data_IF_872068704982
#
_entry.id   IF_872068704982
#
_cell.length_a   1.000
_cell.length_b   1.000
_cell.length_c   1.000
_cell.angle_alpha   90.00
_cell.angle_beta   90.00
_cell.angle_gamma   90.00
#
_symmetry.space_group_name_H-M   'P 1'
#
loop_
_entity.id
_entity.type
_entity.pdbx_description
1 polymer ?
#
# COMPACT_ATOMS: atom_id res chain seq x y z
N UNK A 1 4.40 26.85 -10.65
CA UNK A 1 3.29 25.72 -11.48
C UNK A 1 3.04 26.04 -12.50
N UNK A 2 2.95 25.43 -13.72
CA UNK A 2 2.35 25.87 -14.73
C UNK A 2 1.96 24.66 -15.58
N UNK A 3 0.21 25.11 -16.10
CA UNK A 3 -0.18 24.25 -16.60
C UNK A 3 -0.26 23.57 -18.23
N UNK A 4 0.18 22.44 -18.50
CA UNK A 4 0.34 21.86 -19.85
C UNK A 4 -0.68 22.43 -21.01
N UNK A 5 -0.34 23.30 -22.02
CA UNK A 5 -1.32 23.46 -23.24
C UNK A 5 -1.54 24.59 -22.72
N UNK A 6 -1.19 25.49 -22.06
CA UNK A 6 -1.54 26.84 -21.57
C UNK A 6 -0.29 27.95 -21.86
N UNK A 7 1.08 27.36 -22.30
CA UNK A 7 2.41 27.94 -21.71
C UNK A 7 2.40 29.87 -22.82
N UNK A 8 1.42 29.93 -23.53
CA UNK A 8 0.86 31.28 -23.92
C UNK A 8 -0.38 31.47 -23.55
N UNK A 9 -0.92 31.15 -22.50
CA UNK A 9 -1.89 31.96 -21.61
C UNK A 9 -1.73 32.58 -20.59
N UNK A 10 -2.37 33.88 -20.27
CA UNK A 10 -2.37 34.68 -19.23
C UNK A 10 -3.00 33.94 -18.10
N UNK A 11 -2.37 33.71 -16.72
CA UNK A 11 -2.49 32.87 -15.45
C UNK A 11 -3.95 33.18 -15.49
N UNK A 12 -4.49 34.26 -15.17
CA UNK A 12 -5.96 33.97 -14.99
C UNK A 12 -7.05 33.92 -15.75
N UNK A 13 -6.71 33.73 -16.90
CA UNK A 13 -7.81 33.50 -18.16
C UNK A 13 -7.44 31.70 -17.92
N UNK A 14 -6.49 31.24 -18.15
CA UNK A 14 -6.31 29.84 -17.65
C UNK A 14 -7.44 29.38 -16.36
N UNK A 15 -7.18 30.18 -15.50
CA UNK A 15 -7.75 29.67 -13.79
C UNK A 15 -8.93 29.99 -14.41
N UNK A 16 -10.03 30.83 -15.03
CA UNK A 16 -11.15 30.98 -15.23
C UNK A 16 -11.39 29.88 -16.45
N UNK A 17 -11.07 29.62 -17.18
CA UNK A 17 -11.21 28.31 -18.09
C UNK A 17 -10.78 27.25 -17.68
N UNK A 18 -10.66 26.99 -16.30
CA UNK A 18 -10.58 25.95 -15.37
C UNK A 18 -11.30 26.06 -14.20
N UNK A 19 -12.36 26.66 -14.48
CA UNK A 19 -13.25 27.21 -12.94
C UNK A 19 -13.11 26.92 -11.74
N UNK A 20 -11.37 27.06 -11.65
CA UNK A 20 -11.04 27.53 -10.45
C UNK A 20 -11.64 29.67 -10.01
N UNK A 21 -11.83 30.24 -11.02
CA UNK A 21 -11.80 31.79 -10.98
C UNK A 21 -13.28 32.28 -11.65
N UNK A 22 -14.18 32.30 -10.52
CA UNK A 22 -15.82 33.28 -11.47
C UNK A 22 -15.29 34.44 -11.98
N UNK A 23 -16.83 34.36 -13.22
CA UNK A 23 -16.22 35.52 -14.08
C UNK A 23 -15.53 36.84 -13.62
N UNK A 24 -16.32 37.16 -12.27
CA UNK A 24 -15.40 38.45 -11.52
C UNK A 24 -14.69 38.56 -11.12
N UNK A 25 -13.93 37.41 -11.54
CA UNK A 25 -12.63 37.05 -10.90
C UNK A 25 -12.22 36.41 -9.41
N UNK A 26 -13.31 36.12 -9.12
CA UNK A 26 -13.58 36.10 -7.19
C UNK A 26 -13.05 34.39 -7.50
N UNK A 27 -11.65 33.53 -6.80
CA UNK A 27 -11.41 32.38 -6.74
C UNK A 27 -12.85 31.55 -5.66
N UNK A 28 -12.89 30.32 -6.72
CA UNK A 28 -13.29 29.21 -6.51
C UNK A 28 -13.00 28.74 -5.07
N UNK A 29 -13.68 27.84 -4.42
CA UNK A 29 -13.56 26.77 -3.37
C UNK A 29 -11.95 25.63 -4.11
N UNK A 30 -12.53 25.44 -5.62
CA UNK A 30 -11.56 24.81 -6.28
C UNK A 30 -10.17 25.47 -6.57
N UNK A 31 -10.76 26.72 -6.76
CA UNK A 31 -9.54 27.58 -7.10
C UNK A 31 -8.54 27.86 -6.00
N UNK A 32 -9.10 27.84 -4.88
CA UNK A 32 -8.55 28.16 -3.41
C UNK A 32 -7.85 27.17 -2.95
N UNK A 33 -8.36 25.37 -3.40
CA UNK A 33 -7.74 24.31 -2.64
C UNK A 33 -6.56 23.92 -3.38
N UNK A 34 -7.11 24.34 -4.83
CA UNK A 34 -5.56 24.06 -5.95
C UNK A 34 -4.44 25.21 -5.79
N UNK A 35 -4.74 25.95 -5.61
CA UNK A 35 -3.54 27.57 -6.32
C UNK A 35 -3.34 28.58 -4.86
N UNK A 36 -4.49 28.52 -4.10
CA UNK A 36 -4.50 29.44 -2.44
C UNK A 36 -3.12 29.67 -2.31
N UNK A 37 -2.86 30.37 -1.14
CA UNK A 37 -1.54 30.28 -0.46
C UNK A 37 -1.76 29.99 0.75
N UNK A 38 -2.92 30.01 1.31
CA UNK A 38 -3.49 29.76 2.70
C UNK A 38 -5.04 29.10 2.74
N UNK A 39 -5.13 28.01 1.47
CA UNK A 39 -6.93 27.48 1.32
C UNK A 39 -7.64 27.03 2.94
N UNK A 40 -6.64 26.94 3.92
CA UNK A 40 -7.36 26.65 4.97
C UNK A 40 -7.95 27.27 6.11
N UNK A 41 -7.62 28.84 5.77
CA UNK A 41 -8.06 30.13 6.12
C UNK A 41 -9.96 30.26 5.96
N UNK A 42 -10.28 29.17 4.40
CA UNK A 42 -11.38 29.67 4.12
C UNK A 42 -12.26 27.65 4.49
N UNK A 43 -11.26 26.94 4.69
CA UNK A 43 -10.90 25.65 4.91
C UNK A 43 -10.59 25.13 5.55
N UNK A 44 -10.63 25.05 7.06
CA UNK A 44 -9.75 24.69 7.97
C UNK A 44 -9.43 23.14 7.67
N UNK A 45 -9.68 22.11 7.54
CA UNK A 45 -10.29 21.07 7.90
C UNK A 45 -9.50 20.47 6.24
N UNK A 46 -9.11 20.98 5.03
CA UNK A 46 -9.11 20.84 4.43
C UNK A 46 -7.12 20.36 3.95
N UNK A 47 -7.01 19.13 5.18
CA UNK A 47 -5.29 19.06 5.27
C UNK A 47 -5.53 17.26 5.26
N UNK A 48 -4.34 16.80 5.41
CA UNK A 48 -3.75 15.48 5.47
C UNK A 48 -3.33 15.21 6.91
N UNK A 49 -3.37 14.30 7.38
CA UNK A 49 -3.01 14.11 8.95
C UNK A 49 -2.28 12.71 7.83
N UNK A 50 -0.81 13.03 8.47
CA UNK A 50 -0.43 11.38 8.30
C UNK A 50 0.22 11.12 9.71
N UNK A 51 0.40 9.83 9.80
CA UNK A 51 1.07 8.98 10.78
C UNK A 51 1.40 7.49 10.76
N UNK A 52 2.77 7.39 11.33
CA UNK A 52 3.09 6.35 11.60
C UNK A 52 3.54 5.37 12.42
N UNK A 53 2.97 4.61 12.85
CA UNK A 53 2.59 3.79 13.99
C UNK A 53 3.61 2.27 14.05
N UNK A 54 4.45 2.00 14.79
CA UNK A 54 5.32 0.96 14.69
C UNK A 54 4.71 0.16 14.21
N UNK A 55 3.74 -0.51 15.34
CA UNK A 55 2.66 -1.76 15.45
C UNK A 55 1.63 -1.54 14.18
N UNK A 56 0.97 -2.77 14.56
CA UNK A 56 -0.31 -3.03 13.64
C UNK A 56 -1.54 -2.07 14.26
N UNK A 57 -1.09 -1.10 15.40
CA UNK A 57 -2.42 -0.21 16.28
C UNK A 57 -1.69 0.80 16.19
N UNK A 58 -3.05 2.01 16.97
CA UNK A 58 -2.44 3.16 17.18
C UNK A 58 -2.26 2.57 18.92
N UNK A 59 -1.06 3.45 18.53
CA UNK A 59 -0.56 3.00 20.58
C UNK A 59 0.86 4.62 20.43
N UNK A 60 1.17 5.17 21.52
CA UNK A 60 2.05 5.93 22.40
C UNK A 60 3.08 6.55 21.72
N UNK A 61 3.70 5.67 20.84
CA UNK A 61 4.78 6.09 20.02
C UNK A 61 4.53 5.68 18.23
N UNK A 62 4.96 7.28 17.98
CA UNK A 62 4.47 7.46 16.60
C UNK A 62 4.95 8.74 16.27
N UNK A 63 5.58 8.66 14.79
CA UNK A 63 5.54 10.25 13.89
C UNK A 63 4.60 10.66 13.41
N UNK A 64 4.01 11.68 13.49
CA UNK A 64 2.67 12.76 13.14
C UNK A 64 3.18 13.45 12.25
N UNK A 65 2.98 14.22 11.46
CA UNK A 65 2.61 15.68 10.44
C UNK A 65 1.36 15.66 10.43
N UNK A 66 1.16 17.21 10.25
CA UNK A 66 -0.32 17.76 9.01
C UNK A 66 0.50 18.74 8.05
N UNK A 67 -0.38 18.26 7.19
CA UNK A 67 0.37 18.53 6.05
C UNK A 67 -0.87 19.90 5.47
N UNK A 68 -0.48 20.86 4.79
CA UNK A 68 -1.52 22.05 4.92
C UNK A 68 -1.10 22.25 3.10
N UNK A 69 -1.67 23.51 2.96
CA UNK A 69 -1.38 24.59 1.73
C UNK A 69 -2.50 23.68 0.93
N UNK A 70 -2.02 24.31 -0.37
CA UNK A 70 -2.91 23.46 -2.12
C UNK A 70 -2.52 22.21 -1.83
N UNK A 71 -3.68 21.84 -2.66
CA UNK A 71 -3.88 19.85 -3.22
C UNK A 71 -2.62 19.67 -3.36
N UNK A 72 -1.98 19.98 -4.48
CA UNK A 72 -0.77 19.29 -5.44
C UNK A 72 0.76 19.70 -4.30
N UNK A 73 0.60 20.41 -3.59
CA UNK A 73 1.87 20.21 -2.21
C UNK A 73 1.15 19.71 -1.09
N UNK A 74 0.16 19.33 -1.13
CA UNK A 74 -0.64 18.05 0.28
C UNK A 74 -0.51 16.99 -0.38
N UNK A 75 -0.74 16.39 -1.74
CA UNK A 75 -0.24 15.02 -2.22
C UNK A 75 1.56 14.57 -2.62
N UNK A 76 1.80 15.75 -2.88
CA UNK A 76 3.21 15.41 -3.00
C UNK A 76 4.35 15.42 -1.66
N UNK A 77 3.53 16.23 -0.59
CA UNK A 77 4.19 15.74 0.85
C UNK A 77 3.79 14.53 1.35
N UNK A 78 2.30 14.04 1.00
CA UNK A 78 1.77 12.54 1.94
C UNK A 78 2.68 11.55 0.91
N UNK A 79 2.53 11.72 -0.24
CA UNK A 79 3.36 11.13 -0.83
C UNK A 79 5.37 10.74 -0.51
N UNK A 80 6.13 11.57 -0.20
CA UNK A 80 7.02 11.87 0.52
C UNK A 80 7.12 11.31 1.97
N UNK A 81 6.25 11.60 2.57
CA UNK A 81 6.17 11.08 4.28
C UNK A 81 6.26 9.53 3.98
N UNK A 82 5.11 9.19 2.82
CA UNK A 82 4.94 7.88 2.86
C UNK A 82 6.27 7.02 2.55
N UNK A 83 6.87 7.42 1.67
CA UNK A 83 8.06 6.77 1.18
C UNK A 83 9.36 6.58 2.00
N UNK A 84 9.21 8.21 2.53
CA UNK A 84 10.79 8.21 3.75
C UNK A 84 10.01 7.27 4.85
N UNK A 85 8.93 6.86 5.07
CA UNK A 85 8.91 6.01 6.09
C UNK A 85 8.64 4.67 5.87
N UNK A 86 8.87 4.42 4.50
CA UNK A 86 8.52 2.74 3.67
C UNK A 86 9.44 2.29 4.11
N UNK A 87 9.62 1.14 4.65
CA UNK A 87 10.92 0.36 4.45
C UNK A 87 11.03 -0.29 3.22
N UNK A 88 12.36 -0.76 2.85
CA UNK A 88 13.22 -0.82 1.74
C UNK A 88 14.02 -2.33 2.23
N UNK A 89 13.65 -2.59 1.04
CA UNK A 89 14.82 -4.41 1.20
C UNK A 89 15.45 -4.06 0.24
N UNK A 90 16.40 -5.39 -0.16
CA UNK A 90 16.57 -5.96 -1.78
C UNK A 90 16.35 -7.18 -1.71
N UNK A 91 15.89 -8.04 -2.54
CA UNK A 91 16.08 -8.83 -3.10
C UNK A 91 17.06 -9.52 -4.28
N UNK A 92 17.76 -10.81 -4.02
CA UNK A 92 18.86 -11.45 -5.24
C UNK A 92 17.75 -11.63 -6.06
N UNK A 93 17.33 -11.13 -7.44
CA UNK A 93 17.07 -12.24 -8.49
C UNK A 93 18.37 -12.79 -9.74
N UNK A 94 18.49 -13.94 -9.79
CA UNK A 94 19.42 -14.00 -10.35
C UNK A 94 20.77 -13.73 -9.65
N UNK A 95 21.90 -13.13 -10.70
CA UNK A 95 22.70 -12.17 -10.12
C UNK A 95 22.88 -10.98 -9.96
N UNK A 96 21.55 -10.33 -10.08
CA UNK A 96 21.31 -8.83 -9.93
C UNK A 96 20.78 -8.76 -8.71
N UNK A 97 21.07 -7.59 -7.60
CA UNK A 97 20.34 -7.06 -6.60
C UNK A 97 19.25 -6.05 -7.06
N UNK A 98 17.97 -6.53 -6.43
CA UNK A 98 16.41 -5.84 -7.10
C UNK A 98 16.11 -4.95 -5.59
N UNK A 99 15.71 -3.76 -5.41
CA UNK A 99 15.48 -2.93 -4.06
C UNK A 99 13.74 -3.43 -4.67
N UNK A 100 13.42 -3.62 -3.24
CA UNK A 100 11.83 -4.14 -3.35
C UNK A 100 11.52 -2.98 -1.55
N UNK A 101 10.31 -2.18 -2.53
CA UNK A 101 9.81 -1.55 -1.39
C UNK A 101 8.44 -2.14 -0.64
N UNK A 102 8.45 -1.99 0.53
CA UNK A 102 7.11 -2.30 1.05
C UNK A 102 5.87 -2.31 0.40
N UNK A 103 5.54 -1.27 -0.49
CA UNK A 103 4.00 -0.80 -1.51
C UNK A 103 4.48 -0.78 -2.92
N UNK A 104 4.49 -0.76 -3.76
CA UNK A 104 4.35 -0.14 -5.27
C UNK A 104 4.26 1.86 -4.96
N UNK A 105 5.06 2.64 -5.55
CA UNK A 105 5.32 3.52 -5.17
C UNK A 105 3.65 4.11 -5.68
N UNK A 106 3.60 3.85 -6.83
CA UNK A 106 2.31 3.98 -7.97
C UNK A 106 0.86 4.27 -7.23
N UNK A 107 0.60 3.12 -6.40
CA UNK A 107 -0.49 2.45 -5.94
C UNK A 107 -0.31 3.53 -4.82
N UNK A 108 0.37 3.52 -3.80
CA UNK A 108 0.28 4.16 -2.76
C UNK A 108 -0.19 5.97 -3.29
N UNK A 109 0.93 6.23 -4.22
CA UNK A 109 0.41 7.84 -5.01
C UNK A 109 -1.28 7.99 -5.29
N UNK A 110 -1.76 7.12 -6.28
CA UNK A 110 -3.38 6.70 -6.55
C UNK A 110 -4.04 6.79 -5.42
N UNK A 111 -4.02 6.12 -4.03
CA UNK A 111 -4.63 6.24 -2.94
C UNK A 111 -4.27 7.43 -2.61
N UNK A 112 -3.52 8.12 -2.65
CA UNK A 112 -3.51 9.50 -1.79
C UNK A 112 -4.30 10.83 -2.83
N UNK A 113 -4.11 10.57 -4.15
CA UNK A 113 -4.89 11.43 -5.02
C UNK A 113 -6.17 10.93 -4.93
N UNK A 114 -6.79 10.04 -5.07
CA UNK A 114 -7.68 9.68 -5.01
C UNK A 114 -9.12 10.25 -3.62
N UNK A 115 -8.02 9.77 -2.37
CA UNK A 115 -8.60 10.18 -1.00
C UNK A 115 -8.96 12.02 -1.37
N UNK A 116 -7.22 12.96 -2.18
CA UNK A 116 -8.01 14.50 -1.85
C UNK A 116 -8.84 14.80 -3.04
N UNK A 117 -8.58 14.05 -4.13
CA UNK A 117 -9.75 14.43 -5.36
C UNK A 117 -11.29 14.15 -4.90
N UNK A 118 -11.25 13.09 -4.66
CA UNK A 118 -13.21 13.13 -4.07
C UNK A 118 -13.28 13.12 -2.73
N UNK A 119 -12.61 13.67 -1.32
CA UNK A 119 -12.92 14.06 -0.88
C UNK A 119 -14.36 14.84 -0.18
N UNK A 120 -14.90 15.35 0.21
CA UNK A 120 -16.28 15.76 0.38
C UNK A 120 -15.54 17.34 1.21
N UNK A 121 -15.99 18.06 0.51
CA UNK A 121 -15.00 18.87 1.04
C UNK A 121 -15.90 20.23 1.41
N UNK A 122 -17.44 19.84 1.41
CA UNK A 122 -18.27 20.16 2.46
C UNK A 122 -18.27 20.14 4.49
N UNK A 123 -17.78 18.55 4.48
CA UNK A 123 -17.32 18.55 5.91
C UNK A 123 -16.41 19.22 6.50
N UNK A 124 -16.63 19.96 7.68
CA UNK A 124 -16.09 20.49 8.24
C UNK A 124 -15.55 19.41 9.79
N UNK A 125 -14.55 20.17 10.59
CA UNK A 125 -13.95 18.68 11.66
C UNK A 125 -13.31 17.69 11.52
N UNK A 126 -12.95 17.12 9.77
CA UNK A 126 -12.44 16.36 10.02
C UNK A 126 -11.68 16.45 8.59
N UNK A 127 -10.45 15.70 8.64
CA UNK A 127 -9.53 15.89 7.45
C UNK A 127 -9.40 14.76 6.88
N UNK A 128 -8.44 14.45 5.68
CA UNK A 128 -7.50 13.31 5.11
C UNK A 128 -7.11 12.77 6.26
N UNK A 129 -6.86 10.94 6.78
CA UNK A 129 -6.01 10.58 7.66
C UNK A 129 -4.85 9.52 6.28
N UNK A 130 -4.10 9.33 6.58
CA UNK A 130 -3.21 8.93 6.41
C UNK A 130 -2.32 7.87 7.69
N UNK A 131 -2.94 6.74 7.48
CA UNK A 131 -1.55 5.68 8.81
C UNK A 131 -0.72 4.97 8.06
N UNK A 132 0.58 4.85 8.40
CA UNK A 132 0.97 3.50 8.33
C UNK A 132 1.50 2.97 9.42
N UNK A 133 1.09 1.39 9.45
CA UNK A 133 1.02 0.46 10.31
C UNK A 133 1.82 -0.52 10.16
N UNK A 134 2.80 -0.71 11.04
CA UNK A 134 4.23 -2.03 10.31
C UNK A 134 3.36 -3.19 9.57
N UNK A 135 1.90 -3.32 8.84
CA UNK A 135 1.56 -4.10 7.71
C UNK A 135 0.59 -3.96 7.12
N UNK A 136 0.59 -2.42 7.29
CA UNK A 136 -0.83 -1.78 5.94
C UNK A 136 -0.90 -0.04 6.22
N UNK A 137 -1.19 0.60 5.18
CA UNK A 137 -1.29 1.71 5.09
C UNK A 137 -2.91 2.16 4.79
N UNK A 138 -3.51 2.51 5.92
CA UNK A 138 -4.76 2.83 5.71
C UNK A 138 -4.72 4.50 5.11
N UNK A 139 -6.08 4.90 4.30
CA UNK A 139 -6.28 6.48 3.75
C UNK A 139 -7.40 6.24 4.30
N UNK A 140 -8.13 7.18 4.84
CA UNK A 140 -9.20 7.67 5.37
C UNK A 140 -9.88 9.16 4.91
N UNK A 141 -10.87 8.68 3.94
CA UNK A 141 -11.48 10.56 3.16
C UNK A 141 -12.89 10.79 3.42
N UNK A 142 -13.30 11.65 4.09
CA UNK A 142 -14.16 12.33 4.99
C UNK A 142 -15.04 11.93 3.45
N UNK A 143 -16.75 11.49 3.75
CA UNK A 143 -17.49 11.41 2.71
C UNK A 143 -17.57 10.24 1.67
N UNK A 144 -19.06 10.13 2.22
CA UNK A 144 -19.75 8.72 1.13
C UNK A 144 -19.23 8.77 0.11
N UNK A 145 -19.53 7.93 -0.87
CA UNK A 145 -19.02 7.42 -2.43
C UNK A 145 -20.26 7.90 -3.13
N UNK A 146 -19.39 8.73 -3.93
CA UNK A 146 -20.30 10.17 -4.41
C UNK A 146 -21.46 9.41 -5.34
N UNK A 147 -22.49 9.72 -6.01
CA UNK A 147 -23.54 9.65 -6.84
C UNK A 147 -24.12 8.11 -7.35
N UNK A 148 -23.53 7.55 -7.98
CA UNK A 148 -24.22 6.06 -8.42
C UNK A 148 -22.66 4.79 -8.18
N UNK A 149 -21.95 5.98 -7.29
CA UNK A 149 -20.61 4.58 -7.00
C UNK A 149 -21.46 4.45 -5.46
N UNK A 150 -20.65 2.82 -5.63
CA UNK A 150 -20.92 1.36 -4.74
C UNK A 150 -19.43 0.51 -4.56
N UNK A 151 -19.49 0.20 -3.64
CA UNK A 151 -18.05 -0.49 -3.56
C UNK A 151 -18.29 -1.67 -4.59
N UNK A 152 -19.67 -1.92 -5.21
CA UNK A 152 -19.26 -3.31 -5.99
C UNK A 152 -18.70 -2.70 -7.51
N UNK A 153 -19.18 -1.45 -7.77
CA UNK A 153 -18.75 -0.66 -8.76
C UNK A 153 -18.26 0.33 -9.35
N UNK A 154 -17.10 0.63 -8.12
CA UNK A 154 -15.70 1.22 -8.15
C UNK A 154 -14.80 1.18 -9.07
N UNK A 155 -15.13 -0.12 -9.84
CA UNK A 155 -13.58 -0.29 -10.06
C UNK A 155 -14.23 0.04 -12.03
N UNK A 156 -15.46 -0.23 -11.75
CA UNK A 156 -16.03 -0.40 -13.54
C UNK A 156 -16.68 0.97 -13.53
N UNK A 157 -16.96 2.14 -12.58
CA UNK A 157 -17.92 3.02 -13.28
C UNK A 157 -17.41 4.03 -12.80
N UNK A 158 -17.56 5.43 -13.36
CA UNK A 158 -16.57 6.30 -12.85
C UNK A 158 -17.69 8.30 -12.75
N UNK A 159 -17.37 8.24 -11.12
CA UNK A 159 -18.13 9.59 -11.10
C UNK A 159 -17.22 10.53 -10.24
N UNK A 160 -17.26 12.02 -10.41
CA UNK A 160 -16.68 12.95 -9.15
C UNK A 160 -17.51 13.97 -8.62
N UNK A 161 -17.89 14.01 -7.15
CA UNK A 161 -18.15 14.92 -6.90
C UNK A 161 -17.39 16.60 -7.24
N UNK A 162 -16.09 16.55 -6.94
CA UNK A 162 -14.84 17.38 -7.71
C UNK A 162 -14.52 17.48 -8.82
N UNK A 163 -15.38 17.79 -9.81
CA UNK A 163 -14.73 17.63 -11.28
C UNK A 163 -13.68 18.75 -11.59
N UNK A 164 -13.94 20.02 -11.10
CA UNK A 164 -12.42 21.11 -11.60
C UNK A 164 -11.30 20.52 -10.66
N UNK A 165 -11.16 19.47 -9.60
CA UNK A 165 -10.32 19.38 -8.78
C UNK A 165 -9.71 18.37 -9.64
N UNK A 166 -10.16 16.87 -10.26
CA UNK A 166 -9.87 16.26 -10.60
C UNK A 166 -9.12 16.48 -11.88
N UNK A 167 -9.95 17.63 -12.97
CA UNK A 167 -9.57 17.97 -13.78
C UNK A 167 -8.10 18.86 -14.04
N UNK A 168 -7.93 19.48 -12.91
CA UNK A 168 -6.76 20.22 -12.57
C UNK A 168 -5.50 19.24 -12.13
N UNK A 169 -6.07 18.67 -11.10
CA UNK A 169 -4.76 17.57 -10.77
C UNK A 169 -4.35 16.40 -11.97
N UNK A 170 -5.19 15.90 -13.24
CA UNK A 170 -5.24 15.50 -14.21
C UNK A 170 -3.85 16.24 -15.36
N UNK A 171 -4.60 17.64 -15.29
CA UNK A 171 -3.55 18.73 -16.13
C UNK A 171 -2.03 18.57 -15.43
N UNK A 172 -2.38 18.59 -14.30
CA UNK A 172 -0.90 18.66 -13.30
C UNK A 172 -0.22 17.30 -13.19
N UNK A 173 -0.45 16.02 -14.18
CA UNK A 173 0.13 14.99 -14.24
C UNK A 173 -0.20 14.24 -12.69
N UNK A 174 -1.20 14.59 -11.88
CA UNK A 174 -1.36 13.47 -10.85
C UNK A 174 -2.76 12.49 -11.33
N UNK A 175 -3.35 12.90 -11.88
CA UNK A 175 -4.45 12.02 -12.14
C UNK A 175 -4.02 11.16 -13.73
N UNK A 176 -4.21 10.32 -13.86
CA UNK A 176 -4.82 9.58 -15.37
C UNK A 176 -5.81 10.16 -15.85
N UNK A 177 -5.85 10.59 -16.91
CA UNK A 177 -7.51 10.91 -17.75
C UNK A 177 -7.97 9.86 -18.00
N UNK A 178 -7.85 8.82 -18.07
CA UNK A 178 -8.56 7.47 -18.82
C UNK A 178 -9.46 6.79 -17.40
N UNK A 179 -8.99 7.23 -15.95
CA UNK A 179 -9.72 6.68 -15.35
C UNK A 179 -9.36 5.23 -14.86
N UNK A 180 -8.52 4.41 -15.40
CA UNK A 180 -8.23 3.42 -14.59
C UNK A 180 -7.53 3.40 -13.46
N UNK A 181 -7.35 4.51 -12.54
CA UNK A 181 -6.51 4.55 -11.47
C UNK A 181 -6.60 3.58 -10.58
N UNK A 182 -8.33 3.03 -10.07
CA UNK A 182 -7.90 2.14 -9.21
C UNK A 182 -7.62 1.05 -9.79
N UNK A 183 -8.26 0.51 -10.51
CA UNK A 183 -8.02 -0.52 -11.93
C UNK A 183 -5.85 -0.86 -11.71
N UNK A 184 -5.50 0.29 -12.07
CA UNK A 184 -3.73 0.05 -12.31
C UNK A 184 -3.21 -0.63 -10.80
N UNK A 185 -3.84 0.46 -9.64
CA UNK A 185 -3.55 -0.04 -8.43
C UNK A 185 -4.05 -1.22 -7.58
N UNK A 186 -4.94 -1.99 -8.50
CA UNK A 186 -5.07 -3.58 -8.01
C UNK A 186 -4.40 -4.10 -8.61
N UNK A 187 -3.50 -3.87 -9.86
CA UNK A 187 -2.69 -4.54 -10.87
C UNK A 187 -1.78 -4.53 -10.15
N UNK A 188 -1.00 -3.20 -9.86
CA UNK A 188 0.34 -3.43 -8.94
C UNK A 188 0.18 -3.48 -7.89
N UNK A 189 -0.55 -3.62 -7.22
CA UNK A 189 -0.52 -4.55 -5.65
C UNK A 189 -0.41 -6.13 -6.21
N UNK A 190 -1.20 -6.41 -7.17
CA UNK A 190 -1.30 -8.20 -7.38
C UNK A 190 0.33 -8.06 -7.78
N UNK A 191 0.77 -7.36 -9.20
CA UNK A 191 2.18 -7.83 -9.68
C UNK A 191 3.63 -7.56 -8.54
N UNK A 192 3.14 -7.28 -7.42
CA UNK A 192 3.85 -7.09 -6.42
C UNK A 192 3.89 -8.15 -5.36
N UNK A 193 2.68 -9.03 -5.39
CA UNK A 193 2.57 -9.86 -4.60
C UNK A 193 1.83 -9.78 -3.33
N UNK A 194 1.31 -8.86 -3.26
CA UNK A 194 0.97 -7.93 -2.21
C UNK A 194 -0.97 -8.69 -2.23
N UNK A 195 -2.08 -8.51 -1.59
CA UNK A 195 -3.14 -8.82 -1.13
C UNK A 195 -3.94 -7.35 -2.03
N UNK A 196 -5.39 -7.49 -2.86
CA UNK A 196 -6.01 -6.43 -3.18
C UNK A 196 -6.24 -5.33 -2.39
N UNK A 197 -5.73 -4.28 -2.77
CA UNK A 197 -6.90 -3.19 -2.45
C UNK A 197 -7.82 -3.31 -1.36
N UNK A 198 -8.30 -3.02 -0.27
CA UNK A 198 -9.55 -3.10 0.91
C UNK A 198 -10.15 -1.64 0.48
N UNK A 199 -11.80 -0.91 0.19
CA UNK A 199 -12.29 -0.81 0.43
C UNK A 199 -13.41 -0.63 1.26
N UNK A 200 -13.89 -0.25 2.14
CA UNK A 200 -14.80 0.32 3.35
C UNK A 200 -14.83 1.70 3.70
N UNK A 201 -16.87 1.31 3.20
CA UNK A 201 -17.49 2.73 3.56
C UNK A 201 -17.39 2.83 4.94
N UNK A 202 -17.08 3.50 5.78
CA UNK A 202 -17.17 4.21 7.42
C UNK A 202 -18.38 4.66 7.37
N UNK A 203 -19.09 5.06 8.68
CA UNK A 203 -19.94 5.98 9.34
C UNK A 203 -20.05 7.40 8.29
N UNK A 204 -18.50 7.61 8.10
CA UNK A 204 -19.26 9.24 7.46
C UNK A 204 -17.55 9.65 6.44
N UNK A 205 -17.07 8.51 5.78
CA UNK A 205 -16.25 8.27 4.93
C UNK A 205 -16.10 6.83 4.50
N UNK A 206 -15.05 7.01 3.44
CA UNK A 206 -14.45 5.74 2.64
C UNK A 206 -12.97 5.80 3.51
N UNK A 207 -12.79 4.57 3.49
CA UNK A 207 -11.63 3.91 4.16
C UNK A 207 -10.79 2.82 2.91
N UNK A 208 -9.61 2.88 2.44
CA UNK A 208 -8.54 2.21 1.80
C UNK A 208 -7.80 1.51 2.23
N UNK A 209 -7.24 0.69 2.35
CA UNK A 209 -6.13 0.17 3.14
C UNK A 209 -5.67 -0.88 1.89
N UNK A 210 -4.43 -0.68 2.50
CA UNK A 210 -2.64 -1.17 1.38
C UNK A 210 -2.32 -1.91 1.96
N UNK A 211 -2.31 -3.06 1.68
CA UNK A 211 -1.44 -4.53 2.76
C UNK A 211 -0.48 -4.72 2.50
N UNK A 212 0.91 -4.45 3.02
CA UNK A 212 2.16 -4.66 2.60
C UNK A 212 2.50 -6.10 3.06
N UNK A 213 4.29 -6.20 2.77
CA UNK A 213 4.83 -7.07 2.86
C UNK A 213 5.13 -7.23 4.57
N UNK A 214 5.39 -5.94 5.39
CA UNK A 214 5.73 -5.88 6.50
C UNK A 214 6.86 -6.34 7.18
N UNK A 215 6.78 -6.89 8.20
CA UNK A 215 8.10 -7.68 8.44
C UNK A 215 8.63 -8.47 7.66
N UNK A 216 7.68 -9.59 6.76
CA UNK A 216 8.24 -10.01 5.80
C UNK A 216 9.07 -9.83 4.94
N UNK A 217 9.33 -8.19 4.64
CA UNK A 217 10.53 -7.68 3.34
C UNK A 217 11.70 -8.00 4.25
N UNK A 218 11.53 -7.83 5.68
CA UNK A 218 12.88 -7.93 6.16
C UNK A 218 13.44 -9.26 6.61
N UNK A 219 12.46 -10.18 6.60
CA UNK A 219 12.50 -11.78 6.95
C UNK A 219 13.41 -12.24 5.79
N UNK A 220 14.47 -12.80 5.45
CA UNK A 220 14.57 -14.35 4.85
C UNK A 220 13.99 -15.21 4.13
N UNK A 221 12.70 -15.12 5.00
CA UNK A 221 11.86 -15.95 4.76
C UNK A 221 11.65 -16.03 2.94
N UNK A 222 11.52 -14.89 2.26
CA UNK A 222 11.14 -14.72 0.99
C UNK A 222 12.39 -15.45 0.05
N UNK A 223 13.42 -15.16 0.69
CA UNK A 223 14.76 -16.14 -0.18
C UNK A 223 14.71 -17.39 0.16
N UNK A 224 14.33 -17.46 0.95
CA UNK A 224 13.87 -19.07 1.58
C UNK A 224 12.85 -19.54 0.70
N UNK A 225 11.69 -19.37 0.78
CA UNK A 225 10.75 -19.47 0.05
C UNK A 225 10.56 -19.80 -1.28
N UNK A 226 11.53 -18.69 -2.22
CA UNK A 226 11.97 -18.75 -3.78
C UNK A 226 13.05 -19.40 -3.77
N UNK A 227 13.96 -19.78 -2.89
CA UNK A 227 15.16 -20.98 -3.05
C UNK A 227 14.54 -22.64 -2.66
N UNK A 228 13.45 -22.82 -2.48
CA UNK A 228 13.09 -23.90 -2.34
C UNK A 228 12.15 -24.30 -3.46
N UNK A 229 11.21 -23.45 -3.47
CA UNK A 229 10.75 -23.19 -5.04
C UNK A 229 11.24 -23.76 -6.10
N UNK A 230 12.55 -23.06 -6.34
CA UNK A 230 13.59 -23.41 -7.43
C UNK A 230 14.66 -24.59 -7.04
N UNK A 231 13.82 -25.17 -6.17
CA UNK A 231 14.67 -26.43 -5.83
C UNK A 231 13.66 -27.86 -5.75
N UNK A 232 12.86 -27.38 -6.45
CA UNK A 232 11.30 -28.47 -6.68
C UNK A 232 10.82 -29.37 -5.37
N UNK A 233 11.11 -28.76 -4.40
CA UNK A 233 10.62 -29.45 -2.91
C UNK A 233 9.27 -29.66 -3.19
N UNK A 234 8.76 -30.41 -2.43
CA UNK A 234 7.01 -30.49 -2.53
C UNK A 234 6.54 -29.77 -1.41
N UNK A 235 5.14 -29.77 -1.22
CA UNK A 235 4.22 -29.10 -0.20
C UNK A 235 4.63 -29.92 1.28
N UNK A 236 4.63 -30.60 1.18
CA UNK A 236 4.97 -30.98 2.46
C UNK A 236 5.98 -30.69 2.81
N UNK A 237 7.31 -31.12 2.33
CA UNK A 237 8.75 -30.68 2.57
C UNK A 237 8.60 -28.90 2.90
N UNK A 238 8.52 -28.37 2.28
CA UNK A 238 8.43 -26.62 2.33
C UNK A 238 7.47 -26.21 3.51
N UNK A 239 6.39 -27.15 3.97
CA UNK A 239 5.28 -27.16 5.41
C UNK A 239 6.81 -27.28 6.52
N UNK A 240 7.36 -28.53 5.99
CA UNK A 240 8.36 -28.89 7.38
C UNK A 240 9.53 -27.81 7.76
N UNK A 241 9.96 -27.11 6.70
CA UNK A 241 10.68 -26.13 6.11
C UNK A 241 10.53 -25.07 7.33
N UNK A 242 8.97 -24.50 6.67
CA UNK A 242 8.62 -23.39 7.49
C UNK A 242 8.41 -23.32 9.00
N UNK A 243 8.02 -24.83 9.35
CA UNK A 243 8.07 -25.07 10.74
C UNK A 243 9.27 -24.62 11.37
N UNK A 244 10.07 -25.13 10.97
CA UNK A 244 11.72 -25.01 11.34
C UNK A 244 12.25 -23.68 11.24
N UNK A 245 11.73 -23.19 10.19
CA UNK A 245 11.97 -21.29 10.58
C UNK A 245 11.62 -20.64 10.99
N UNK A 246 10.12 -20.99 12.22
CA UNK A 246 10.03 -20.73 13.20
C UNK A 246 10.24 -21.56 14.73
N UNK A 247 10.33 -22.50 14.09
CA UNK A 247 10.41 -23.32 15.61
C UNK A 247 12.22 -23.68 15.90
N UNK A 248 13.25 -23.04 15.24
CA UNK A 248 14.43 -23.71 15.08
C UNK A 248 14.83 -25.13 15.21
N UNK A 249 13.96 -26.27 15.27
CA UNK A 249 14.55 -27.67 15.10
C UNK A 249 12.62 -28.39 14.80
N UNK A 250 13.08 -29.36 14.09
CA UNK A 250 11.96 -30.11 13.73
C UNK A 250 12.09 -31.55 14.27
N UNK A 251 11.27 -32.62 14.80
CA UNK A 251 11.21 -34.12 14.77
C UNK A 251 10.38 -34.67 14.05
N UNK A 252 10.62 -36.06 13.68
CA UNK A 252 9.42 -36.61 12.95
C UNK A 252 8.32 -36.63 13.55
N UNK A 253 7.75 -36.81 14.89
CA UNK A 253 6.53 -36.22 15.57
C UNK A 253 6.17 -35.54 14.92
N UNK A 254 6.77 -33.89 15.49
CA UNK A 254 6.20 -32.72 14.94
C UNK A 254 5.97 -32.68 13.18
N UNK A 255 6.98 -33.13 12.57
CA UNK A 255 6.65 -33.30 10.97
C UNK A 255 5.25 -34.25 10.97
N UNK A 256 5.25 -35.36 11.68
CA UNK A 256 3.83 -35.69 11.58
C UNK A 256 2.74 -35.64 12.05
N UNK A 257 2.60 -34.21 13.05
CA UNK A 257 1.47 -33.59 13.48
C UNK A 257 1.56 -32.55 12.40
N UNK A 258 2.02 -31.81 11.64
CA UNK A 258 2.18 -31.18 10.69
C UNK A 258 1.53 -31.52 9.43
N UNK A 259 1.19 -33.08 8.85
CA UNK A 259 0.91 -33.28 8.01
C UNK A 259 0.02 -34.82 8.46
N UNK A 260 -1.21 -35.03 8.92
CA UNK A 260 -1.33 -36.34 9.47
C UNK A 260 -2.03 -36.92 8.56
N UNK A 261 -2.00 -37.02 7.53
CA UNK A 261 -2.82 -37.98 6.58
C UNK A 261 -1.39 -38.37 5.53
N UNK A 262 -0.06 -38.56 5.97
CA UNK A 262 0.96 -38.88 5.40
C UNK A 262 1.64 -40.21 6.67
N UNK A 263 1.98 -40.83 5.78
CA UNK A 263 2.63 -42.39 6.20
C UNK A 263 3.98 -41.97 7.08
N UNK A 264 4.26 -42.55 8.19
CA UNK A 264 5.38 -42.33 8.50
C UNK A 264 7.09 -42.90 7.93
N UNK A 265 6.93 -43.35 6.99
CA UNK A 265 8.20 -43.48 5.98
C UNK A 265 8.08 -42.89 5.39
N UNK A 266 6.70 -41.92 4.71
CA UNK A 266 7.26 -40.61 3.72
C UNK A 266 7.40 -39.63 4.72
N UNK A 267 7.45 -39.77 5.59
CA UNK A 267 8.33 -38.32 6.13
C UNK A 267 9.24 -38.55 6.29
N UNK A 268 9.58 -40.01 7.02
CA UNK A 268 11.28 -40.77 6.50
C UNK A 268 12.06 -40.26 5.96
N UNK A 269 11.34 -40.13 4.25
CA UNK A 269 12.08 -40.30 3.20
C UNK A 269 12.22 -38.86 2.83
N UNK A 270 11.41 -37.90 3.39
CA UNK A 270 11.16 -36.65 2.95
C UNK A 270 12.49 -36.02 3.69
N UNK A 271 12.42 -36.14 5.43
CA UNK A 271 13.37 -35.97 5.60
C UNK A 271 15.02 -36.16 5.60
N UNK A 272 15.13 -36.93 4.94
CA UNK A 272 16.17 -38.11 4.69
C UNK A 272 16.88 -37.08 3.02
N UNK A 273 15.81 -37.36 2.39
CA UNK A 273 15.81 -36.16 1.34
C UNK A 273 16.33 -34.84 1.19
N UNK A 274 15.70 -33.73 2.49
CA UNK A 274 16.43 -33.07 2.76
C UNK A 274 17.35 -32.96 3.95
N UNK A 275 18.06 -33.42 3.91
CA UNK A 275 19.07 -34.03 4.49
C UNK A 275 20.38 -34.23 3.67
N UNK A 276 19.65 -35.04 2.49
CA UNK A 276 21.03 -35.19 1.44
C UNK A 276 21.17 -33.72 0.59
N UNK A 277 19.89 -33.46 0.42
CA UNK A 277 20.04 -31.84 -0.50
C UNK A 277 20.88 -30.97 0.29
N UNK A 278 21.28 -31.20 1.49
CA UNK A 278 22.36 -30.63 2.34
C UNK A 278 21.42 -29.08 3.34
N UNK A 279 20.07 -29.09 2.96
CA UNK A 279 19.19 -28.40 4.12
C UNK A 279 18.76 -28.55 5.52
N UNK A 280 18.73 -29.67 5.45
CA UNK A 280 19.08 -30.31 7.18
C UNK A 280 20.21 -30.99 7.75
N UNK A 281 20.72 -30.72 8.85
CA UNK A 281 21.70 -31.26 9.59
C UNK A 281 20.24 -31.93 10.52
N UNK A 282 21.19 -33.86 10.84
CA UNK A 282 20.24 -34.51 11.66
C UNK A 282 21.39 -34.47 12.67
N UNK A 283 20.44 -34.40 14.31
CA UNK A 283 21.06 -34.48 15.49
C UNK A 283 20.80 -35.01 16.32
N UNK A 284 20.82 -36.00 17.21
CA UNK A 284 21.09 -36.51 18.10
C UNK A 284 20.78 -38.52 17.74
N UNK A 285 20.90 -39.13 18.73
CA UNK A 285 20.45 -40.57 18.58
C UNK A 285 19.60 -41.36 19.20
N UNK A 286 18.73 -42.19 18.21
CA UNK A 286 17.75 -43.03 17.98
C UNK A 286 16.60 -41.76 18.26
N UNK A 287 16.06 -42.52 19.75
CA UNK A 287 14.44 -41.41 20.06
C UNK A 287 14.59 -40.45 20.51
N UNK A 288 15.66 -39.47 20.48
CA UNK A 288 15.91 -37.92 20.44
C UNK A 288 16.43 -37.42 19.10
N UNK A 289 16.31 -38.00 17.81
CA UNK A 289 16.63 -37.56 16.94
C UNK A 289 15.97 -36.28 16.48
N UNK A 290 16.18 -34.81 16.23
CA UNK A 290 15.95 -34.24 15.72
C UNK A 290 17.09 -33.33 14.69
N UNK A 291 16.27 -32.51 13.98
CA UNK A 291 16.85 -31.73 12.55
C UNK A 291 16.71 -30.54 12.89
N UNK A 292 17.56 -29.73 12.12
CA UNK A 292 17.93 -28.20 12.38
C UNK A 292 18.06 -28.26 10.98
N UNK A 293 18.76 -26.39 10.73
CA UNK A 293 19.08 -26.02 9.33
C UNK A 293 20.32 -26.03 9.36
N UNK A 294 21.01 -26.66 8.44
CA UNK A 294 21.90 -26.47 7.94
C UNK A 294 22.74 -25.06 8.04
#
# INVERSE_FOLDING_TARGET
MRLPGFENTRPAEVLRLRGCLTPDGQPTYAGLLLFGRHPQQQLPSAQILVARYPGRQMGDTFLRQVIDGPLPRQIAQAEAFVLDNMRHGAVMRGLQREEQSDYPREAVREAIVNAVAHRDYAIRGAEIQLFMFADRIEVRSPGLLPGHITLQNILTERFSRNEVVVQVLSDLGFIERLGYGIDRMVRLMHEAGLPEPLFEETDNGLKLTLFGHGERLLSTDRETASRWAAMGLNERQERALAYLAEHGRITNRDYQTLVPDVSPETIRRDLVDLVDRGLLLRIGDKRATFYIFK
#
